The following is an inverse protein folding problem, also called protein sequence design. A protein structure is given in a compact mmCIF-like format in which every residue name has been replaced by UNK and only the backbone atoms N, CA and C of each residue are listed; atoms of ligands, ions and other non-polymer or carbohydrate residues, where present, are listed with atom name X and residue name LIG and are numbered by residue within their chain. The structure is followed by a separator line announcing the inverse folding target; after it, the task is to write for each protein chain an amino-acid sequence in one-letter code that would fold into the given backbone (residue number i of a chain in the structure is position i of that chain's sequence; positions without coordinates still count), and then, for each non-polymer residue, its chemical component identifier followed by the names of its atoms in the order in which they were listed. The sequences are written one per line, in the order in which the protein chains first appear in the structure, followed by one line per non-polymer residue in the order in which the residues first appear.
data_IF_942935996804
#
_entry.id   IF_942935996804
#
_cell.length_a   1.000
_cell.length_b   1.000
_cell.length_c   1.000
_cell.angle_alpha   90.00
_cell.angle_beta   90.00
_cell.angle_gamma   90.00
#
_symmetry.space_group_name_H-M   'P 1'
#
loop_
_entity.id
_entity.type
_entity.pdbx_description
1 polymer ?
#
# COMPACT_ATOMS: atom_id res chain seq x y z
N UNK A 1 66.11 21.33 12.82
CA UNK A 1 65.85 21.84 14.36
C UNK A 1 63.96 22.53 14.38
N UNK A 2 63.11 22.15 14.21
CA UNK A 2 62.68 20.87 15.62
C UNK A 2 61.56 20.19 14.94
N UNK A 3 61.21 19.26 14.98
CA UNK A 3 60.40 18.50 15.95
C UNK A 3 59.99 16.96 15.59
N UNK A 4 60.35 16.00 16.32
CA UNK A 4 60.16 14.61 16.99
C UNK A 4 60.12 14.35 18.11
N UNK A 5 59.42 13.52 18.98
CA UNK A 5 59.14 12.24 18.82
C UNK A 5 57.31 11.88 19.53
N UNK A 6 57.03 10.82 18.89
CA UNK A 6 56.00 9.90 19.66
C UNK A 6 55.92 10.12 21.06
N UNK A 7 54.22 9.62 20.89
CA UNK A 7 53.63 8.94 22.23
C UNK A 7 52.13 8.67 21.45
N UNK A 8 52.22 7.29 20.76
CA UNK A 8 51.11 6.05 21.10
C UNK A 8 51.93 4.49 21.52
N UNK A 9 51.35 3.44 22.23
CA UNK A 9 49.75 3.22 21.72
C UNK A 9 49.15 2.54 22.84
N UNK A 10 47.57 1.80 22.75
CA UNK A 10 47.79 0.31 23.41
C UNK A 10 46.70 0.82 24.31
N UNK A 11 45.92 -0.35 24.76
CA UNK A 11 45.34 -1.59 24.00
C UNK A 11 44.31 -1.72 25.26
N UNK A 12 42.54 -1.57 24.21
CA UNK A 12 41.68 -2.39 24.38
C UNK A 12 40.53 -3.31 25.89
N UNK A 13 39.78 -3.52 25.55
CA UNK A 13 39.13 -4.74 26.26
C UNK A 13 37.63 -4.64 25.95
N UNK A 14 36.95 -5.75 25.38
CA UNK A 14 35.52 -5.80 24.96
C UNK A 14 34.64 -6.58 26.10
N UNK A 15 33.37 -6.04 25.97
CA UNK A 15 32.34 -6.89 26.13
C UNK A 15 30.80 -6.64 26.04
N UNK A 16 30.63 -6.63 25.31
CA UNK A 16 29.53 -7.98 24.80
C UNK A 16 28.09 -7.85 25.29
N UNK A 17 27.03 -8.22 24.72
CA UNK A 17 25.43 -8.40 25.17
C UNK A 17 24.87 -7.89 25.61
N UNK A 18 23.27 -7.59 25.18
CA UNK A 18 22.65 -8.02 24.25
C UNK A 18 21.22 -7.39 23.70
N UNK A 19 21.03 -7.33 22.67
CA UNK A 19 19.24 -6.75 22.03
C UNK A 19 18.49 -7.92 22.81
N UNK A 20 17.31 -8.22 22.76
CA UNK A 20 16.08 -8.10 21.88
C UNK A 20 15.07 -7.38 22.25
N UNK A 21 14.31 -6.55 20.69
CA UNK A 21 13.48 -6.85 20.70
C UNK A 21 11.83 -6.19 21.31
N UNK A 22 11.28 -4.88 20.45
CA UNK A 22 9.47 -4.62 20.09
C UNK A 22 9.80 -3.62 19.46
N UNK A 23 8.93 -3.57 18.16
CA UNK A 23 7.95 -3.97 17.62
C UNK A 23 6.84 -2.53 18.08
N UNK A 24 7.43 -0.86 17.23
CA UNK A 24 6.53 -0.04 17.23
C UNK A 24 6.43 0.80 16.19
N UNK A 25 6.69 0.80 14.92
CA UNK A 25 6.39 1.30 13.96
C UNK A 25 5.20 1.12 13.36
N UNK A 26 4.08 2.21 13.94
CA UNK A 26 2.46 1.76 13.55
C UNK A 26 2.27 2.86 14.98
N UNK A 27 1.42 4.13 14.14
CA UNK A 27 0.77 5.19 14.65
C UNK A 27 1.37 6.38 15.00
N UNK A 28 1.62 7.00 13.53
CA UNK A 28 1.53 8.18 13.16
C UNK A 28 0.98 9.31 12.20
N UNK A 29 -0.45 8.56 12.40
CA UNK A 29 -1.68 9.15 11.42
C UNK A 29 -3.11 10.33 12.16
N UNK A 30 -2.44 10.94 13.03
CA UNK A 30 -3.51 11.25 14.08
C UNK A 30 -3.85 12.65 13.62
N UNK A 31 -5.27 12.80 13.25
CA UNK A 31 -5.89 14.29 13.50
C UNK A 31 -5.42 15.45 11.98
N UNK A 32 -6.53 15.08 11.14
CA UNK A 32 -7.11 15.82 10.55
C UNK A 32 -8.98 15.65 10.40
N UNK A 33 -9.21 14.82 10.98
CA UNK A 33 -10.91 14.64 11.11
C UNK A 33 -11.37 16.01 11.99
N UNK A 34 -11.40 17.03 11.27
CA UNK A 34 -12.29 18.39 11.70
C UNK A 34 -13.39 18.32 11.29
N UNK A 35 -14.68 17.70 12.31
CA UNK A 35 -16.50 18.29 12.60
C UNK A 35 -17.18 18.30 10.98
N UNK A 36 -17.32 16.90 10.98
CA UNK A 36 -18.90 16.47 10.23
C UNK A 36 -20.03 16.58 11.65
N UNK A 37 -21.24 17.19 11.19
CA UNK A 37 -22.01 17.12 12.19
C UNK A 37 -22.84 16.25 12.48
N UNK A 38 -22.67 15.31 13.97
CA UNK A 38 -23.12 13.93 14.15
C UNK A 38 -24.90 14.11 14.37
N UNK A 39 -25.67 13.78 13.04
CA UNK A 39 -27.31 13.61 12.97
C UNK A 39 -27.32 12.51 14.32
N UNK A 40 -28.31 13.20 15.10
CA UNK A 40 -28.40 11.82 15.85
C UNK A 40 -29.48 11.05 15.93
N UNK A 41 -29.81 10.84 14.55
CA UNK A 41 -30.61 9.90 14.00
C UNK A 41 -30.01 9.10 12.70
N UNK A 42 -28.59 9.33 12.32
CA UNK A 42 -27.91 8.31 11.44
C UNK A 42 -28.08 6.64 11.93
N UNK A 43 -29.26 6.25 11.01
CA UNK A 43 -29.14 4.78 10.94
C UNK A 43 -28.05 3.96 10.59
N UNK A 44 -27.01 3.35 11.59
CA UNK A 44 -26.24 2.53 11.76
C UNK A 44 -25.87 2.55 10.16
N UNK A 45 -25.09 2.86 9.29
CA UNK A 45 -24.67 2.22 7.78
C UNK A 45 -23.87 0.92 7.48
N UNK A 46 -24.14 0.15 8.46
CA UNK A 46 -23.69 -1.24 8.53
C UNK A 46 -23.91 -1.86 6.99
N UNK A 47 -22.39 -2.00 7.14
CA UNK A 47 -22.11 -2.69 5.82
C UNK A 47 -22.40 -4.17 6.14
N UNK A 48 -22.62 -5.18 6.25
CA UNK A 48 -23.10 -6.74 6.72
C UNK A 48 -21.78 -7.19 6.63
N UNK A 49 -21.00 -7.12 5.09
CA UNK A 49 -20.35 -8.07 4.34
C UNK A 49 -18.77 -7.18 5.05
N UNK A 50 -18.45 -6.03 4.96
CA UNK A 50 -17.35 -5.13 5.68
C UNK A 50 -17.30 -5.14 6.98
N UNK A 51 -18.21 -5.41 8.15
CA UNK A 51 -18.40 -5.40 9.51
C UNK A 51 -17.91 -7.29 9.76
N UNK A 52 -18.45 -7.87 9.31
CA UNK A 52 -18.00 -9.45 9.59
C UNK A 52 -16.35 -9.26 8.58
N UNK A 53 -15.52 -8.70 7.76
CA UNK A 53 -14.67 -8.82 7.95
C UNK A 53 -13.53 -8.19 8.76
N UNK A 54 -14.12 -7.11 9.23
CA UNK A 54 -13.36 -6.34 10.28
C UNK A 54 -13.25 -6.54 11.37
N UNK A 55 -14.08 -7.86 11.99
CA UNK A 55 -14.24 -8.87 13.25
C UNK A 55 -13.01 -10.16 12.70
N UNK A 56 -13.27 -10.75 11.63
CA UNK A 56 -12.24 -11.61 11.35
C UNK A 56 -10.42 -11.15 11.58
N UNK A 57 -10.40 -9.74 10.84
CA UNK A 57 -9.52 -8.76 10.95
C UNK A 57 -8.63 -8.87 12.44
N UNK A 58 -9.49 -8.46 13.48
CA UNK A 58 -9.77 -8.18 14.44
C UNK A 58 -9.46 -9.35 15.57
N UNK A 59 -10.12 -10.12 15.55
CA UNK A 59 -9.57 -11.92 15.51
C UNK A 59 -8.41 -12.41 15.17
N UNK A 60 -7.34 -11.73 14.14
CA UNK A 60 -6.49 -12.26 13.30
C UNK A 60 -6.77 -13.54 12.74
N UNK A 61 -8.19 -13.89 11.83
CA UNK A 61 -8.22 -14.98 11.45
C UNK A 61 -7.24 -14.58 10.12
N UNK A 62 -7.67 -13.42 9.42
CA UNK A 62 -7.20 -12.60 8.11
C UNK A 62 -6.55 -11.43 8.16
N UNK A 63 -5.52 -11.00 7.01
CA UNK A 63 -5.01 -9.92 7.13
C UNK A 63 -6.24 -8.73 6.54
N UNK A 64 -5.87 -7.54 6.53
CA UNK A 64 -7.15 -5.99 5.93
C UNK A 64 -6.01 -5.96 4.69
N UNK A 65 -6.98 -6.66 3.81
CA UNK A 65 -6.50 -5.96 2.58
C UNK A 65 -7.77 -5.02 1.81
N UNK A 66 -7.36 -3.80 1.62
CA UNK A 66 -8.33 -2.92 0.36
C UNK A 66 -9.04 -3.28 -0.34
N UNK A 67 -8.20 -4.39 -1.27
CA UNK A 67 -9.17 -4.61 -2.56
C UNK A 67 -9.85 -5.61 -1.96
N UNK A 68 -9.88 -6.48 -0.82
CA UNK A 68 -11.34 -7.61 -0.21
C UNK A 68 -12.45 -6.14 0.10
N UNK A 69 -11.60 -5.68 0.61
CA UNK A 69 -12.71 -4.35 1.58
C UNK A 69 -13.30 -3.72 0.44
N UNK A 70 -13.07 -2.84 -0.52
CA UNK A 70 -14.29 -2.68 -1.39
C UNK A 70 -14.69 -3.06 -2.62
N UNK A 71 -14.17 -4.91 -2.18
CA UNK A 71 -14.60 -5.73 -3.21
C UNK A 71 -16.25 -5.96 -2.09
N UNK A 72 -15.78 -6.15 -0.85
CA UNK A 72 -17.42 -6.62 0.06
C UNK A 72 -18.24 -5.29 0.30
N UNK A 73 -17.37 -3.86 -0.14
CA UNK A 73 -18.25 -2.91 0.26
C UNK A 73 -19.35 -2.76 -0.81
N UNK A 74 -18.68 -3.23 -2.27
CA UNK A 74 -19.15 -3.12 -3.72
C UNK A 74 -20.16 -3.73 -3.57
N UNK A 75 -20.01 -5.45 -3.19
CA UNK A 75 -21.07 -6.28 -3.12
C UNK A 75 -22.46 -5.73 -2.26
N UNK A 76 -22.34 -5.19 -0.86
CA UNK A 76 -24.05 -5.04 -0.60
C UNK A 76 -24.09 -3.80 -1.17
N UNK A 77 -23.45 -2.49 -1.43
CA UNK A 77 -24.11 -1.03 -2.00
C UNK A 77 -23.82 -0.84 -3.83
N UNK A 78 -23.11 -1.46 -4.08
CA UNK A 78 -22.64 -1.00 -6.14
C UNK A 78 -23.88 -1.29 -6.54
N UNK A 79 -24.05 -0.89 -7.21
CA UNK A 79 -25.40 -1.63 -8.72
C UNK A 79 -25.03 -2.41 -9.45
N UNK A 80 -23.64 -2.59 -9.99
CA UNK A 80 -23.06 -3.34 -10.75
C UNK A 80 -21.27 -3.61 -10.08
N UNK A 81 -20.81 -4.29 -9.88
CA UNK A 81 -19.96 -5.25 -9.36
C UNK A 81 -18.28 -4.93 -10.20
N UNK A 82 -19.11 -4.81 -11.92
CA UNK A 82 -17.96 -4.95 -12.65
C UNK A 82 -18.15 -3.13 -12.75
N UNK A 83 -18.94 -2.33 -13.06
CA UNK A 83 -18.35 -0.92 -12.79
C UNK A 83 -17.81 -0.67 -11.56
N UNK A 84 -17.72 -0.97 -10.72
CA UNK A 84 -17.19 -1.04 -9.39
C UNK A 84 -15.56 -1.46 -9.39
N UNK A 85 -15.20 -2.52 -9.87
CA UNK A 85 -14.43 -2.98 -9.70
C UNK A 85 -13.33 -1.89 -11.41
N UNK A 86 -13.89 -1.39 -12.26
CA UNK A 86 -13.30 -0.78 -12.82
C UNK A 86 -13.07 0.71 -12.68
N UNK A 87 -14.08 1.23 -12.06
CA UNK A 87 -13.94 2.16 -10.99
C UNK A 87 -12.82 2.25 -9.72
N UNK A 88 -12.57 0.90 -8.93
CA UNK A 88 -12.08 1.01 -8.23
C UNK A 88 -9.68 0.81 -8.77
N UNK A 89 -10.07 -0.24 -10.16
CA UNK A 89 -8.76 -0.38 -10.95
C UNK A 89 -7.81 0.87 -11.91
N UNK A 90 -9.27 1.80 -11.79
CA UNK A 90 -9.08 3.21 -12.57
C UNK A 90 -8.31 4.32 -11.29
N UNK A 91 -9.40 4.01 -10.19
CA UNK A 91 -8.47 4.59 -9.01
C UNK A 91 -7.24 4.36 -8.69
N UNK A 92 -6.94 3.31 -8.63
CA UNK A 92 -5.96 2.89 -8.50
C UNK A 92 -4.59 3.17 -9.13
N UNK A 93 -4.86 3.15 -10.31
CA UNK A 93 -4.07 3.08 -11.42
C UNK A 93 -3.72 4.80 -11.51
N UNK A 94 -4.80 5.95 -11.31
CA UNK A 94 -4.43 6.81 -11.09
C UNK A 94 -3.61 7.46 -9.99
N UNK A 95 -3.96 6.91 -8.86
CA UNK A 95 -2.56 7.21 -7.66
C UNK A 95 -1.03 6.78 -7.98
N UNK A 96 -1.49 5.40 -8.88
CA UNK A 96 0.32 5.05 -9.54
C UNK A 96 0.63 6.11 -10.36
N UNK A 97 -0.28 6.43 -11.04
CA UNK A 97 0.62 7.50 -12.33
C UNK A 97 1.23 8.55 -11.62
N UNK A 98 0.25 9.41 -10.40
CA UNK A 98 1.00 10.61 -9.78
C UNK A 98 2.20 9.99 -9.03
N UNK A 99 2.30 9.04 -8.92
CA UNK A 99 3.38 8.45 -8.12
C UNK A 99 4.45 8.10 -9.22
N UNK A 100 4.45 7.72 -9.92
CA UNK A 100 5.09 7.37 -11.22
C UNK A 100 5.51 9.02 -12.11
N UNK A 101 5.01 9.76 -12.33
CA UNK A 101 5.08 11.23 -12.65
C UNK A 101 6.06 11.59 -11.50
N UNK A 102 5.89 11.94 -10.50
CA UNK A 102 7.39 12.08 -9.37
C UNK A 102 8.27 11.81 -9.38
N UNK A 103 8.42 10.58 -9.25
CA UNK A 103 9.59 9.35 -9.73
C UNK A 103 10.51 9.46 -10.72
N UNK A 104 9.89 9.52 -12.21
CA UNK A 104 10.79 10.18 -13.18
C UNK A 104 11.06 11.41 -13.70
N UNK A 105 10.68 12.21 -12.99
CA UNK A 105 10.10 13.80 -13.56
C UNK A 105 9.28 13.95 -15.21
N UNK A 106 8.37 13.28 -15.22
CA UNK A 106 7.88 13.37 -16.22
C UNK A 106 6.46 14.37 -16.19
N UNK A 107 5.97 14.92 -17.16
CA UNK A 107 5.14 15.80 -17.32
C UNK A 107 3.47 15.24 -16.62
N UNK A 108 2.88 16.32 -16.09
CA UNK A 108 1.67 15.92 -15.53
C UNK A 108 0.65 15.30 -16.84
N UNK A 109 0.87 16.22 -17.51
CA UNK A 109 -0.50 15.78 -18.94
C UNK A 109 0.45 14.61 -19.78
N UNK A 110 1.80 14.38 -19.79
CA UNK A 110 1.86 12.87 -20.20
C UNK A 110 1.08 12.24 -19.63
N UNK A 111 1.89 11.92 -17.96
CA UNK A 111 0.58 10.92 -17.33
C UNK A 111 -0.75 10.70 -17.09
N UNK A 112 -1.20 12.12 -17.50
CA UNK A 112 -2.43 11.52 -18.30
C UNK A 112 -3.20 10.79 -19.20
N UNK A 113 -2.30 11.62 -20.38
CA UNK A 113 -2.33 10.87 -21.94
C UNK A 113 -1.75 9.01 -21.73
N UNK A 114 -0.67 8.73 -20.51
CA UNK A 114 -1.19 7.54 -20.68
C UNK A 114 -2.22 6.83 -19.76
N UNK A 115 -2.64 7.35 -18.91
CA UNK A 115 -3.89 7.04 -17.75
C UNK A 115 -4.71 6.74 -18.92
N UNK A 116 -4.80 7.65 -19.57
CA UNK A 116 -6.35 7.42 -20.82
C UNK A 116 -5.91 6.72 -21.60
N UNK A 117 -4.63 5.99 -22.03
CA UNK A 117 -4.21 5.12 -22.94
C UNK A 117 -5.09 3.42 -22.43
N UNK A 118 -4.58 3.58 -20.85
CA UNK A 118 -4.43 2.42 -20.60
C UNK A 118 -6.20 1.98 -20.09
N UNK A 119 -6.89 2.98 -20.05
CA UNK A 119 -8.81 2.71 -19.82
C UNK A 119 -9.07 1.20 -20.37
N UNK A 120 -8.99 1.18 -21.54
CA UNK A 120 -9.40 -0.17 -22.51
C UNK A 120 -8.93 -1.29 -21.85
N UNK A 121 -7.31 -1.22 -21.35
CA UNK A 121 -6.84 -2.15 -20.86
C UNK A 121 -7.58 -2.54 -19.59
N UNK A 122 -7.82 -1.43 -18.71
CA UNK A 122 -8.23 -1.59 -17.29
C UNK A 122 -9.48 -2.53 -17.92
N UNK A 123 -10.28 -1.85 -18.42
CA UNK A 123 -12.22 -2.57 -18.60
C UNK A 123 -11.50 -3.80 -18.90
N UNK A 124 -10.44 -4.56 -19.83
CA UNK A 124 -9.96 -5.74 -20.08
C UNK A 124 -9.58 -6.76 -19.11
N UNK A 125 -9.11 -6.41 -18.21
CA UNK A 125 -8.29 -6.83 -17.29
C UNK A 125 -8.98 -6.91 -16.32
N UNK A 126 -10.58 -6.42 -15.89
CA UNK A 126 -11.69 -6.47 -15.13
C UNK A 126 -12.74 -7.66 -15.69
N UNK A 127 -12.38 -7.80 -16.87
CA UNK A 127 -13.60 -8.39 -17.58
C UNK A 127 -13.07 -10.24 -17.54
N UNK A 128 -11.20 -10.05 -17.59
CA UNK A 128 -10.52 -11.20 -17.54
C UNK A 128 -10.97 -11.91 -15.70
N UNK A 129 -10.59 -10.72 -14.84
CA UNK A 129 -11.09 -10.99 -13.68
C UNK A 129 -12.36 -11.87 -12.76
N UNK A 130 -13.58 -11.32 -13.89
CA UNK A 130 -14.48 -11.84 -13.61
C UNK A 130 -14.70 -13.18 -14.12
N UNK A 131 -13.67 -13.75 -15.19
CA UNK A 131 -13.44 -15.32 -15.39
C UNK A 131 -12.56 -16.00 -14.60
N UNK A 132 -11.95 -15.51 -13.74
CA UNK A 132 -10.77 -16.45 -12.89
C UNK A 132 -11.49 -17.12 -12.12
N UNK A 133 -10.97 -18.18 -11.76
CA UNK A 133 -11.38 -18.73 -10.57
C UNK A 133 -10.12 -18.47 -9.24
N UNK A 134 -10.60 -19.05 -7.75
CA UNK A 134 -10.07 -18.76 -6.63
C UNK A 134 -8.75 -19.71 -7.13
N UNK A 135 -8.28 -20.67 -7.76
CA UNK A 135 -6.88 -21.42 -7.96
C UNK A 135 -6.07 -20.56 -8.87
N UNK A 136 -6.26 -19.82 -9.62
CA UNK A 136 -5.89 -18.54 -10.46
C UNK A 136 -5.41 -17.71 -9.90
N UNK A 137 -5.49 -17.05 -8.10
CA UNK A 137 -4.97 -16.15 -7.73
C UNK A 137 -3.33 -16.78 -7.09
N UNK A 138 -2.64 -15.46 -7.42
CA UNK A 138 -1.15 -15.48 -7.19
C UNK A 138 -0.90 -16.38 -8.12
N UNK A 139 -0.95 -16.44 -9.04
CA UNK A 139 -0.57 -17.32 -10.42
C UNK A 139 0.78 -16.02 -11.62
N UNK A 140 0.03 -14.38 -11.49
CA UNK A 140 0.69 -13.33 -11.76
C UNK A 140 1.64 -12.52 -10.43
N UNK A 141 2.50 -11.85 -11.20
CA UNK A 141 3.38 -10.79 -10.20
C UNK A 141 4.54 -10.91 -9.99
N UNK A 142 5.47 -12.12 -10.24
CA UNK A 142 6.73 -12.65 -9.93
C UNK A 142 7.85 -11.15 -10.06
N UNK A 143 7.82 -10.32 -11.25
CA UNK A 143 8.19 -9.41 -11.68
C UNK A 143 8.02 -8.12 -10.41
N UNK A 144 6.79 -7.85 -9.91
CA UNK A 144 6.27 -6.80 -8.96
C UNK A 144 7.00 -7.35 -7.86
N UNK A 145 7.07 -8.91 -7.15
CA UNK A 145 7.56 -9.22 -5.82
C UNK A 145 9.28 -8.99 -5.79
N UNK A 146 9.82 -8.95 -7.22
CA UNK A 146 11.24 -8.91 -7.35
C UNK A 146 11.44 -7.33 -7.03
N UNK A 147 10.54 -6.53 -8.13
CA UNK A 147 10.87 -4.80 -7.76
C UNK A 147 10.63 -4.49 -6.36
N UNK A 148 9.43 -4.99 -6.02
CA UNK A 148 9.33 -4.63 -4.23
C UNK A 148 10.31 -5.15 -3.57
N UNK A 149 11.01 -6.42 -3.42
CA UNK A 149 12.02 -6.73 -2.82
C UNK A 149 13.32 -5.69 -3.40
N UNK A 150 13.32 -5.26 -4.18
CA UNK A 150 14.66 -4.23 -4.62
C UNK A 150 14.39 -3.12 -4.05
N UNK A 151 13.29 -2.25 -3.73
CA UNK A 151 12.87 -1.34 -3.60
C UNK A 151 13.01 -0.92 -1.88
N UNK A 152 13.44 -2.08 -1.25
CA UNK A 152 13.44 -2.54 0.31
C UNK A 152 15.36 -2.28 0.31
N UNK A 153 16.02 -2.59 -0.69
CA UNK A 153 17.18 -2.64 -0.91
C UNK A 153 18.23 -1.09 -1.44
N UNK A 154 17.27 0.00 -1.59
CA UNK A 154 17.37 1.49 -2.35
C UNK A 154 17.74 2.30 -0.84
N UNK A 155 19.05 2.77 -1.39
CA UNK A 155 19.68 3.52 -0.33
C UNK A 155 19.57 4.86 -0.27
N UNK A 156 18.22 5.47 -0.86
CA UNK A 156 17.27 6.20 -0.53
C UNK A 156 16.01 6.22 -1.34
N UNK A 157 15.02 6.22 -0.20
CA UNK A 157 13.50 5.97 -0.73
C UNK A 157 12.87 7.17 -0.38
N UNK A 158 12.30 7.88 -1.71
CA UNK A 158 11.02 9.02 -1.49
C UNK A 158 9.99 8.65 -1.42
N UNK A 159 9.24 6.78 -1.62
CA UNK A 159 7.97 6.30 -0.89
C UNK A 159 8.58 5.00 0.00
N UNK A 160 7.74 4.36 0.62
CA UNK A 160 7.82 3.69 1.92
C UNK A 160 7.36 1.89 1.52
N UNK A 161 7.25 2.17 0.34
CA UNK A 161 6.33 0.69 -0.77
C UNK A 161 6.41 0.93 -1.83
#
# INVERSE_FOLDING_TARGET
STASPDTAPHCETASTSSAPGAMASGITARNQSRRMPHSANAVPRTIPHLDRYKRLIDNGTCLGLHSIAMGLFAADRAPSLREAAVTYCYSLLSALTVCAVKAVPISQFAGQVALNRARSEIVAAVDLAFTLKPDDLGISGAYIDIAAMQHETLYSRLYMS
#
